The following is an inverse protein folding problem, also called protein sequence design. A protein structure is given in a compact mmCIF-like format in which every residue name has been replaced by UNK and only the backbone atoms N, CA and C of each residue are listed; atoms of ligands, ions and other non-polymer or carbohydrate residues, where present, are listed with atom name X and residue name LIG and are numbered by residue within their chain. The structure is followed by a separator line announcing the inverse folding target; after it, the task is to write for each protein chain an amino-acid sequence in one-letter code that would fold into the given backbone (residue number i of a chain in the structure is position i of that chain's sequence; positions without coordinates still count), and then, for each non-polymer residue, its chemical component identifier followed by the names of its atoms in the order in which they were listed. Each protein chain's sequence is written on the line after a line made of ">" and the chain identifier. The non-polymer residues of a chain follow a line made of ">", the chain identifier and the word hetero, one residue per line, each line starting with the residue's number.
data_IF_443874507699
#
_entry.id   IF_443874507699
#
_cell.length_a   1.000
_cell.length_b   1.000
_cell.length_c   1.000
_cell.angle_alpha   90.00
_cell.angle_beta   90.00
_cell.angle_gamma   90.00
#
_symmetry.space_group_name_H-M   'P 1'
#
loop_
_entity.id
_entity.type
_entity.pdbx_description
1 polymer ?
#
# COMPACT_ATOMS: atom_id res chain seq x y z
N UNK A 1 -13.10 3.09 0.85
CA UNK A 1 -11.51 3.25 0.18
C UNK A 1 -10.22 2.92 0.44
N UNK A 2 -9.47 2.34 -0.09
CA UNK A 2 -7.81 2.43 0.65
C UNK A 2 -7.64 2.99 -0.04
N UNK A 3 -6.40 3.91 1.13
CA UNK A 3 -5.68 4.89 0.46
C UNK A 3 -4.04 4.34 0.59
N UNK A 4 -3.48 4.36 0.05
CA UNK A 4 -1.84 3.91 -0.18
C UNK A 4 -1.06 5.07 -0.44
N UNK A 5 -0.09 5.11 0.94
CA UNK A 5 0.73 6.83 0.67
C UNK A 5 2.42 5.49 0.56
N UNK A 6 3.02 6.07 -0.52
CA UNK A 6 4.46 5.77 -0.67
C UNK A 6 5.50 6.74 -0.93
N UNK A 7 6.08 6.90 0.32
CA UNK A 7 7.20 7.42 0.77
C UNK A 7 8.29 6.92 0.41
N UNK A 8 9.04 7.79 -0.52
CA UNK A 8 10.48 7.39 -0.73
C UNK A 8 11.57 8.72 -0.50
N UNK A 9 12.50 8.46 -0.20
CA UNK A 9 13.92 9.57 -0.45
C UNK A 9 14.89 9.34 -1.97
N UNK A 10 15.50 10.32 -2.37
CA UNK A 10 15.39 10.68 -3.82
C UNK A 10 14.88 10.36 -5.28
N UNK A 11 14.70 11.65 -5.75
CA UNK A 11 13.97 11.52 -7.15
C UNK A 11 14.61 10.35 -7.93
N UNK A 12 15.33 10.09 -7.50
CA UNK A 12 16.16 8.26 -8.39
C UNK A 12 15.18 7.28 -8.30
N UNK A 13 14.48 7.50 -7.23
CA UNK A 13 13.07 6.37 -6.59
C UNK A 13 11.96 6.27 -7.49
N UNK A 14 11.52 7.60 -7.98
CA UNK A 14 10.06 8.05 -8.84
C UNK A 14 9.67 7.34 -9.53
N UNK A 15 10.53 7.16 -11.01
CA UNK A 15 10.53 6.58 -11.76
C UNK A 15 10.24 4.82 -11.48
N UNK A 16 11.20 4.04 -10.87
CA UNK A 16 10.94 2.95 -10.71
C UNK A 16 9.64 2.65 -9.81
N UNK A 17 9.14 3.47 -8.92
CA UNK A 17 7.57 3.42 -7.60
C UNK A 17 6.74 3.83 -8.96
N UNK A 18 6.79 4.90 -9.95
CA UNK A 18 5.53 5.02 -10.74
C UNK A 18 5.11 4.35 -11.82
N UNK A 19 6.26 3.46 -12.62
CA UNK A 19 5.98 1.74 -13.34
C UNK A 19 5.04 1.22 -12.74
N UNK A 20 5.55 1.00 -10.95
CA UNK A 20 5.12 -0.15 -10.16
C UNK A 20 3.42 0.05 -9.69
N UNK A 21 3.26 1.80 -9.78
CA UNK A 21 1.80 1.68 -9.56
C UNK A 21 0.57 0.98 -10.14
N UNK A 22 0.74 0.83 -11.55
CA UNK A 22 -0.19 0.16 -12.08
C UNK A 22 -0.42 -1.64 -11.29
N UNK A 23 0.40 -2.11 -11.16
CA UNK A 23 0.82 -3.86 -11.09
C UNK A 23 0.25 -3.48 -9.27
N UNK A 24 1.15 -2.36 -8.56
CA UNK A 24 0.34 -2.44 -7.11
C UNK A 24 -0.79 -2.44 -7.03
N UNK A 25 -1.62 -1.65 -7.40
CA UNK A 25 -2.81 -1.40 -7.44
C UNK A 25 -3.71 -1.98 -7.43
N UNK A 26 -3.84 -3.26 -8.72
CA UNK A 26 -4.38 -4.58 -8.97
C UNK A 26 -4.22 -5.58 -7.39
N UNK A 27 -2.75 -5.38 -7.38
CA UNK A 27 -2.59 -6.77 -6.29
C UNK A 27 -2.64 -6.48 -4.85
N UNK A 28 -3.05 -4.95 -4.34
CA UNK A 28 -3.40 -4.11 -3.03
C UNK A 28 -4.71 -4.53 -3.01
N UNK A 29 -5.62 -4.18 -4.09
CA UNK A 29 -7.32 -4.56 -4.44
C UNK A 29 -7.23 -5.97 -4.04
N UNK A 30 -6.48 -7.00 -4.51
CA UNK A 30 -6.67 -8.45 -4.31
C UNK A 30 -6.18 -8.67 -2.82
N UNK A 31 -5.39 -8.36 -2.50
CA UNK A 31 -4.96 -8.92 -0.80
C UNK A 31 -6.38 -7.95 -0.26
N UNK A 32 -6.57 -6.56 -0.17
CA UNK A 32 -7.53 -5.86 0.61
C UNK A 32 -8.88 -6.85 0.46
N UNK A 33 -9.54 -7.36 -0.22
CA UNK A 33 -10.39 -8.46 -0.54
C UNK A 33 -10.75 -9.19 0.60
N UNK A 34 -12.41 -9.00 0.78
CA UNK A 34 -12.51 -9.57 2.58
C UNK A 34 -13.98 -10.13 1.61
N UNK A 35 -14.23 -11.72 2.25
CA UNK A 35 -15.70 -12.24 2.26
C UNK A 35 -16.09 -11.42 1.01
N UNK A 36 -17.66 -10.54 1.12
CA UNK A 36 -18.78 -10.18 0.03
C UNK A 36 -17.96 -9.03 -0.77
N UNK A 37 -17.12 -8.48 0.19
CA UNK A 37 -16.19 -7.17 -0.20
C UNK A 37 -15.04 -6.84 -1.06
N UNK A 38 -15.62 -6.98 -2.49
CA UNK A 38 -14.54 -7.13 -3.30
C UNK A 38 -13.91 -5.71 -3.78
N UNK A 39 -12.66 -5.36 -3.84
CA UNK A 39 -12.24 -4.40 -4.59
C UNK A 39 -12.17 -4.49 -5.66
N UNK A 40 -11.80 -3.33 -6.13
CA UNK A 40 -11.54 -3.21 -7.58
C UNK A 40 -10.29 -2.04 -7.48
N UNK A 41 -9.41 -2.44 -8.26
CA UNK A 41 -8.01 -1.50 -8.55
C UNK A 41 -8.39 -0.13 -8.41
N UNK A 42 -9.62 0.56 -9.70
CA UNK A 42 -9.82 1.65 -9.61
C UNK A 42 -10.79 2.43 -8.17
N UNK A 43 -10.97 1.17 -7.26
CA UNK A 43 -10.78 2.15 -5.26
C UNK A 43 -10.49 2.55 -4.26
N UNK A 44 -8.68 1.68 -5.04
CA UNK A 44 -7.42 1.84 -3.98
C UNK A 44 -6.72 3.47 -4.90
N UNK A 45 -6.50 4.07 -3.76
CA UNK A 45 -5.97 5.36 -4.00
C UNK A 45 -4.33 5.28 -3.96
N UNK A 46 -3.29 5.08 -4.76
CA UNK A 46 -1.79 5.04 -4.57
C UNK A 46 -1.24 6.65 -5.09
N UNK A 47 -0.18 7.10 -3.98
CA UNK A 47 0.34 8.73 -4.23
C UNK A 47 1.71 8.03 -3.55
N UNK A 48 2.72 9.32 -4.35
CA UNK A 48 3.78 8.96 -4.17
C UNK A 48 4.22 10.36 -3.51
N UNK A 49 4.94 9.75 -2.59
CA UNK A 49 5.09 11.21 -1.72
C UNK A 49 6.82 11.67 -1.64
N UNK A 50 7.55 12.34 -2.35
CA UNK A 50 8.99 12.90 -1.96
C UNK A 50 9.03 13.18 -0.32
N UNK A 51 10.17 12.46 0.35
CA UNK A 51 10.64 13.19 1.71
C UNK A 51 11.32 14.01 1.73
N UNK A 52 11.44 15.47 2.00
CA UNK A 52 12.91 16.18 1.43
C UNK A 52 13.21 16.09 3.04
N UNK A 53 13.04 16.08 3.62
CA UNK A 53 13.46 16.53 5.49
C UNK A 53 12.90 15.23 6.54
N UNK A 54 13.77 15.32 7.56
CA UNK A 54 13.47 14.25 8.35
C UNK A 54 13.76 12.69 8.44
N UNK A 55 13.91 11.59 8.85
CA UNK A 55 14.29 10.74 9.27
C UNK A 55 13.71 9.54 8.47
N UNK A 56 13.65 8.38 7.51
CA UNK A 56 12.81 7.61 7.58
C UNK A 56 13.92 6.20 7.69
N UNK A 57 12.81 4.93 8.31
CA UNK A 57 13.29 4.10 9.07
C UNK A 57 13.64 2.55 7.54
N UNK A 58 12.84 2.68 6.37
CA UNK A 58 13.57 2.64 5.17
C UNK A 58 14.06 3.26 3.99
N UNK A 59 14.58 2.98 3.06
CA UNK A 59 14.55 3.74 1.94
C UNK A 59 13.09 3.80 0.96
N UNK A 60 12.26 3.27 1.07
CA UNK A 60 10.57 3.19 0.69
C UNK A 60 9.62 2.36 1.77
N UNK A 61 8.86 3.34 2.19
CA UNK A 61 8.07 3.14 2.84
C UNK A 61 6.39 3.49 2.73
N UNK A 62 5.69 2.34 2.48
CA UNK A 62 4.57 2.46 2.35
C UNK A 62 3.45 2.16 3.40
N UNK A 63 2.41 3.27 3.78
CA UNK A 63 1.35 3.20 4.08
C UNK A 63 -0.02 2.98 3.62
N UNK A 64 -0.79 1.80 4.40
CA UNK A 64 -2.19 1.29 3.90
C UNK A 64 -2.65 1.78 4.73
N UNK A 65 -4.09 2.81 4.14
CA UNK A 65 -4.92 2.86 5.18
C UNK A 65 -6.65 2.10 4.41
N UNK A 66 -7.11 1.29 5.42
CA UNK A 66 -8.25 0.57 4.93
C UNK A 66 -9.71 0.01 5.82
N UNK A 67 -10.50 0.25 5.72
CA UNK A 67 -11.16 -0.28 6.90
C UNK A 67 -11.20 -1.59 7.77
N UNK A 68 -11.65 -1.55 8.72
CA UNK A 68 -10.93 -2.49 9.84
C UNK A 68 -12.18 -3.97 9.42
N UNK A 69 -12.35 -4.75 8.44
CA UNK A 69 -13.15 -5.82 8.23
C UNK A 69 -12.06 -6.88 9.05
N UNK A 70 -13.06 -7.96 10.28
CA UNK A 70 -12.73 -8.84 11.10
C UNK A 70 -11.67 -9.72 10.52
N UNK A 71 -11.86 -10.35 9.08
CA UNK A 71 -11.04 -11.01 8.04
C UNK A 71 -9.22 -10.30 7.84
N UNK A 72 -9.76 -8.72 7.62
CA UNK A 72 -8.71 -8.03 7.27
C UNK A 72 -7.50 -8.08 8.48
N UNK A 73 -8.46 -7.93 9.74
CA UNK A 73 -7.85 -7.65 10.72
C UNK A 73 -6.50 -8.99 11.34
N UNK A 74 -7.16 -9.81 10.89
CA UNK A 74 -6.89 -11.41 11.28
C UNK A 74 -5.30 -11.66 10.15
N UNK A 75 -5.35 -10.64 9.06
CA UNK A 75 -4.82 -10.97 8.15
C UNK A 75 -3.55 -9.99 8.14
N UNK A 76 -3.72 -8.71 8.42
CA UNK A 76 -3.38 -7.41 8.63
C UNK A 76 -1.34 -7.86 8.32
N UNK A 77 -1.16 -8.55 8.95
CA UNK A 77 1.11 -8.22 8.62
C UNK A 77 1.08 -9.71 7.93
N UNK A 78 0.04 -11.14 7.50
CA UNK A 78 0.03 -11.50 6.52
C UNK A 78 0.66 -9.98 4.84
N UNK A 79 -0.83 -9.61 4.84
CA UNK A 79 -0.73 -8.40 3.84
C UNK A 79 -0.15 -7.45 3.69
N UNK A 80 0.89 -6.60 4.84
CA UNK A 80 1.83 -5.94 4.74
C UNK A 80 3.12 -7.15 4.21
N UNK A 81 3.22 -8.01 4.54
CA UNK A 81 4.55 -9.03 4.29
C UNK A 81 4.31 -9.30 2.72
N UNK A 82 3.41 -9.85 2.46
CA UNK A 82 2.94 -9.97 0.80
C UNK A 82 3.13 -8.33 0.10
N UNK A 83 2.51 -6.91 0.60
CA UNK A 83 2.70 -6.59 -0.12
C UNK A 83 4.22 -5.90 -0.47
N UNK A 84 5.25 -6.04 0.74
CA UNK A 84 6.69 -5.55 0.60
C UNK A 84 7.03 -6.69 -0.36
N UNK A 85 7.06 -7.88 -0.37
CA UNK A 85 7.70 -9.12 -1.04
C UNK A 85 7.63 -8.64 -2.77
N UNK A 86 5.87 -8.31 -3.16
CA UNK A 86 5.85 -7.61 -4.67
C UNK A 86 6.13 -6.80 -4.65
N UNK A 87 6.69 -5.77 -4.13
CA UNK A 87 7.49 -4.61 -4.39
C UNK A 87 9.24 -4.61 -4.93
N UNK A 88 9.56 -5.93 -4.25
CA UNK A 88 10.64 -6.03 -4.40
C UNK A 88 11.03 -7.27 -4.59
N UNK A 89 9.97 -7.71 -5.44
CA UNK A 89 10.32 -8.62 -6.80
C UNK A 89 10.30 -8.43 -7.65
N UNK A 90 9.19 -6.69 -7.97
CA UNK A 90 8.88 -6.23 -9.35
C UNK A 90 9.92 -4.96 -9.68
N UNK A 91 10.45 -4.94 -8.13
CA UNK A 91 11.58 -3.43 -8.06
C UNK A 91 12.62 -4.35 -7.35
N UNK A 92 13.71 -4.59 -7.24
CA UNK A 92 14.43 -5.09 -6.69
C UNK A 92 15.39 -3.89 -6.20
N UNK A 93 15.48 -2.94 -6.97
CA UNK A 93 16.57 -1.95 -6.45
C UNK A 93 16.09 -0.55 -5.60
N UNK A 94 14.92 -1.12 -5.38
CA UNK A 94 14.01 -0.44 -3.94
C UNK A 94 14.24 -1.17 -2.81
N UNK A 95 15.83 -1.22 -2.58
CA UNK A 95 15.74 -2.18 -1.05
C UNK A 95 15.44 -1.81 -0.05
N UNK A 96 14.60 -2.37 0.80
CA UNK A 96 14.36 -2.18 2.41
C UNK A 96 13.13 -1.43 2.22
N UNK A 97 12.12 -1.73 1.48
CA UNK A 97 10.88 -1.32 1.57
C UNK A 97 10.00 -1.79 2.94
N UNK A 98 9.50 -0.77 3.38
CA UNK A 98 8.57 -0.93 4.85
C UNK A 98 7.15 -1.02 4.47
N UNK A 99 6.61 -1.62 4.96
CA UNK A 99 4.88 -1.65 4.82
C UNK A 99 4.22 -1.93 6.16
N UNK A 100 3.00 -0.83 6.33
CA UNK A 100 2.34 -0.71 7.12
C UNK A 100 1.19 -0.90 7.49
N UNK A 101 -0.18 -1.47 7.59
CA UNK A 101 -1.49 -1.21 7.31
C UNK A 101 -2.10 -0.95 8.81
N UNK A 102 -2.81 0.34 8.00
CA UNK A 102 -3.70 1.11 9.25
C UNK A 102 -5.10 0.78 9.32
N UNK A 103 -5.57 -0.40 9.86
CA UNK A 103 -7.22 -0.12 10.27
C UNK A 103 -8.44 0.63 11.15
N UNK A 104 -8.74 1.34 10.31
CA UNK A 104 -9.68 2.14 10.66
C UNK A 104 -11.07 1.67 11.33
N UNK A 105 -11.73 1.67 12.03
CA UNK A 105 -13.45 1.23 12.76
C UNK A 105 -13.99 2.53 12.07
N UNK A 106 -14.16 3.71 12.07
CA UNK A 106 -14.87 4.88 11.35
C UNK A 106 -14.55 5.57 10.52
N UNK A 107 -15.46 6.18 9.61
CA UNK A 107 -15.14 6.60 8.49
C UNK A 107 -15.75 6.47 6.87
N UNK A 108 -16.33 5.18 7.09
CA UNK A 108 -16.77 5.63 5.52
C UNK A 108 -18.34 5.27 5.23
N UNK A 109 -18.45 6.17 4.27
CA UNK A 109 -19.70 6.79 3.90
C UNK A 109 -19.78 6.14 2.61
N UNK A 110 -19.71 4.61 2.63
CA UNK A 110 -20.21 4.00 1.19
C UNK A 110 -21.96 4.20 0.70
N UNK A 111 -22.02 4.79 -0.22
CA UNK A 111 -23.73 4.64 -1.32
C UNK A 111 -23.65 3.53 -1.67
N UNK A 112 -24.69 2.50 -1.78
CA UNK A 112 -24.90 2.01 -2.88
C UNK A 112 -24.82 2.51 -3.69
#
# INVERSE_FOLDING_TARGET
>A
MPTVNIFYKDSEKEPPLQALVGGLKDYIAEELTCGDIKLKPNEVSIRLIEVTGGEMIGAVEVEITAHSFAERVKKQDEICLKIMEYIQKENPSLREVKVWLQLSELGHSWKE
#
